data_IF_458310409114
#
_entry.id   IF_458310409114
#
_cell.length_a   1.000
_cell.length_b   1.000
_cell.length_c   1.000
_cell.angle_alpha   90.00
_cell.angle_beta   90.00
_cell.angle_gamma   90.00
#
_symmetry.space_group_name_H-M   'P 1'
#
loop_
_entity.id
_entity.type
_entity.pdbx_description
1 polymer ?
#
# COMPACT_ATOMS: atom_id res chain seq x y z
N UNK A 1 -31.16 19.57 48.71
CA UNK A 1 -30.27 19.84 47.85
C UNK A 1 -30.10 21.13 48.22
N UNK A 2 -28.83 22.03 49.54
CA UNK A 2 -28.15 23.46 49.51
C UNK A 2 -26.90 23.35 48.66
N UNK A 3 -26.89 25.07 48.48
CA UNK A 3 -25.98 25.82 47.36
C UNK A 3 -25.02 25.69 48.15
N UNK A 4 -24.13 24.93 48.84
CA UNK A 4 -22.84 25.23 49.32
C UNK A 4 -21.60 24.87 48.88
N UNK A 5 -21.63 23.91 47.52
CA UNK A 5 -20.41 23.13 47.81
C UNK A 5 -19.99 22.59 46.49
N UNK A 6 -19.93 23.21 45.34
CA UNK A 6 -19.98 22.90 43.90
C UNK A 6 -18.40 23.87 43.54
N UNK A 7 -17.61 23.28 43.34
CA UNK A 7 -16.71 24.18 42.95
C UNK A 7 -16.35 24.64 41.15
N UNK A 8 -16.33 22.82 40.12
CA UNK A 8 -15.72 23.30 39.20
C UNK A 8 -16.47 22.01 38.66
N UNK A 9 -17.54 22.14 37.18
CA UNK A 9 -17.90 21.02 36.63
C UNK A 9 -17.50 20.88 35.41
N UNK A 10 -16.71 19.89 34.51
CA UNK A 10 -15.73 20.15 33.62
C UNK A 10 -16.81 18.75 32.73
N UNK A 11 -17.21 19.46 31.18
CA UNK A 11 -17.88 18.92 30.38
C UNK A 11 -17.17 18.23 29.68
N UNK A 12 -16.88 17.12 29.12
CA UNK A 12 -16.30 16.54 28.27
C UNK A 12 -17.12 16.43 26.95
N UNK A 13 -16.50 16.38 26.10
CA UNK A 13 -17.25 15.82 24.58
C UNK A 13 -17.63 15.00 24.00
N UNK A 14 -18.07 14.18 25.08
CA UNK A 14 -17.96 12.46 25.07
C UNK A 14 -19.85 12.52 25.60
N UNK A 15 -20.44 13.39 25.74
CA UNK A 15 -21.55 13.29 26.83
C UNK A 15 -21.83 13.11 28.20
N UNK A 16 -20.42 13.41 28.70
CA UNK A 16 -20.16 12.93 30.33
C UNK A 16 -19.83 14.24 30.93
N UNK A 17 -20.40 14.62 32.07
CA UNK A 17 -19.99 15.49 32.82
C UNK A 17 -19.64 15.36 33.95
N UNK A 18 -18.43 15.68 34.23
CA UNK A 18 -17.15 15.56 35.45
C UNK A 18 -17.71 16.22 36.58
N UNK A 19 -17.82 15.93 37.56
CA UNK A 19 -18.13 17.17 39.04
C UNK A 19 -17.70 17.27 39.66
N UNK A 20 -16.37 17.79 40.08
CA UNK A 20 -15.42 17.88 41.15
C UNK A 20 -15.72 18.90 42.56
N UNK A 21 -15.86 18.05 43.47
CA UNK A 21 -15.90 18.32 44.77
C UNK A 21 -15.39 18.96 45.47
N UNK A 22 -14.67 20.12 45.93
CA UNK A 22 -13.70 20.11 46.84
C UNK A 22 -14.45 20.15 48.38
N UNK A 23 -14.48 19.31 49.19
CA UNK A 23 -14.79 19.36 50.07
C UNK A 23 -13.48 18.07 50.66
N UNK A 24 -12.87 19.16 51.67
CA UNK A 24 -11.09 18.79 51.66
C UNK A 24 -10.45 17.68 52.31
N UNK A 25 -10.49 16.96 51.49
CA UNK A 25 -9.51 15.57 51.26
C UNK A 25 -9.83 14.46 50.34
N UNK A 26 -10.80 14.22 49.28
CA UNK A 26 -10.60 12.92 48.13
C UNK A 26 -11.48 13.32 47.56
N UNK A 27 -10.96 14.16 45.60
CA UNK A 27 -11.99 14.31 44.77
C UNK A 27 -12.13 13.27 44.10
N UNK A 28 -14.18 13.34 44.46
CA UNK A 28 -14.99 12.13 44.00
C UNK A 28 -15.30 12.83 42.32
N UNK A 29 -14.80 12.16 41.53
CA UNK A 29 -15.27 12.31 40.11
C UNK A 29 -16.70 11.74 39.95
N UNK A 30 -17.64 11.98 40.35
CA UNK A 30 -19.03 11.81 39.37
C UNK A 30 -19.29 11.98 37.87
N UNK A 31 -19.62 10.61 37.29
CA UNK A 31 -19.70 10.77 36.02
C UNK A 31 -20.90 10.93 35.79
N UNK A 32 -21.98 12.28 35.89
CA UNK A 32 -22.94 12.07 35.51
C UNK A 32 -23.68 12.35 34.03
N UNK A 33 -24.57 11.77 33.34
CA UNK A 33 -25.26 12.05 32.29
C UNK A 33 -25.60 13.16 32.15
N UNK A 34 -25.54 13.74 31.27
CA UNK A 34 -25.82 15.48 30.45
C UNK A 34 -27.33 15.24 29.90
N UNK A 35 -27.77 14.44 30.99
CA UNK A 35 -29.54 14.97 30.29
C UNK A 35 -29.98 16.60 30.29
N UNK A 36 -31.32 16.95 30.46
CA UNK A 36 -31.50 18.05 30.29
C UNK A 36 -31.83 18.68 31.44
N UNK A 37 -32.75 18.12 32.83
CA UNK A 37 -33.19 17.96 33.88
C UNK A 37 -31.42 18.60 34.37
N UNK A 38 -30.32 18.48 34.35
CA UNK A 38 -29.01 17.96 35.07
C UNK A 38 -28.60 19.35 34.53
N UNK A 39 -28.28 19.65 33.58
CA UNK A 39 -27.75 20.97 32.76
C UNK A 39 -29.17 22.37 32.96
N UNK A 40 -30.35 22.23 33.44
CA UNK A 40 -31.04 23.19 34.08
C UNK A 40 -30.57 23.70 35.79
N UNK A 41 -30.51 22.45 36.35
CA UNK A 41 -30.30 23.02 37.55
C UNK A 41 -28.70 23.29 37.77
N UNK A 42 -27.60 22.80 37.05
CA UNK A 42 -26.40 23.27 36.77
C UNK A 42 -26.30 24.96 36.55
N UNK A 43 -27.19 25.20 35.84
CA UNK A 43 -27.16 26.53 34.81
C UNK A 43 -27.65 27.42 36.01
N UNK A 44 -29.45 27.17 37.04
CA UNK A 44 -29.02 27.49 38.07
C UNK A 44 -28.66 27.69 39.65
N UNK A 45 -27.30 26.67 39.26
CA UNK A 45 -26.73 27.08 40.29
C UNK A 45 -25.05 28.17 40.27
N UNK A 46 -25.74 28.81 38.62
CA UNK A 46 -24.18 29.64 38.67
C UNK A 46 -22.33 29.27 38.35
N UNK A 47 -23.12 27.61 38.51
CA UNK A 47 -21.53 26.79 38.16
C UNK A 47 -20.86 27.17 37.40
N UNK A 48 -19.53 27.64 37.00
CA UNK A 48 -18.60 28.00 36.14
C UNK A 48 -18.55 26.18 35.40
N UNK A 49 -19.13 26.05 34.14
CA UNK A 49 -18.96 25.32 33.08
C UNK A 49 -17.07 25.65 32.30
N UNK A 50 -16.89 24.41 32.53
CA UNK A 50 -15.39 24.30 31.62
C UNK A 50 -15.83 23.12 30.85
N UNK A 51 -15.65 23.44 29.66
CA UNK A 51 -15.93 22.40 28.22
C UNK A 51 -14.35 22.26 27.77
N UNK A 52 -14.13 21.12 28.42
CA UNK A 52 -12.84 20.42 27.80
C UNK A 52 -12.54 19.69 27.00
N UNK A 53 -12.34 20.58 25.32
CA UNK A 53 -12.76 19.82 24.59
C UNK A 53 -11.33 18.98 24.11
N UNK A 54 -11.37 17.36 24.24
CA UNK A 54 -10.73 16.55 24.53
C UNK A 54 -9.73 16.48 23.21
N UNK A 55 -9.24 17.42 22.54
CA UNK A 55 -8.38 16.91 21.13
C UNK A 55 -7.14 16.85 21.43
N UNK A 56 -6.75 15.81 20.99
CA UNK A 56 -4.99 15.36 20.96
C UNK A 56 -4.22 16.24 19.95
N UNK A 57 -3.74 17.57 20.40
CA UNK A 57 -2.94 18.21 19.11
C UNK A 57 -1.98 17.54 18.34
N UNK A 58 -2.25 16.12 18.29
CA UNK A 58 -1.51 15.09 17.26
C UNK A 58 -1.92 14.33 16.82
N UNK A 59 -3.61 14.27 16.85
CA UNK A 59 -4.43 13.39 16.38
C UNK A 59 -4.33 13.44 14.16
N UNK A 60 -3.78 14.87 14.27
CA UNK A 60 -3.67 14.42 12.74
C UNK A 60 -2.11 14.19 12.42
N UNK A 61 -1.38 13.89 13.21
CA UNK A 61 -0.01 13.64 12.72
C UNK A 61 -0.77 11.99 12.51
N UNK A 62 -1.08 11.51 13.48
CA UNK A 62 -1.18 10.23 13.22
C UNK A 62 -2.39 9.54 11.66
N UNK A 63 -2.96 10.24 11.31
CA UNK A 63 -3.91 10.44 10.25
C UNK A 63 -2.70 10.82 8.79
N UNK A 64 -1.76 11.23 9.04
CA UNK A 64 -1.37 11.48 7.69
C UNK A 64 0.29 11.25 7.99
N UNK A 65 0.88 10.64 8.78
CA UNK A 65 2.28 9.43 9.11
C UNK A 65 2.05 8.56 7.82
N UNK A 66 0.85 7.89 8.18
CA UNK A 66 0.62 6.81 7.10
C UNK A 66 0.64 7.09 5.49
N UNK A 67 -0.09 8.42 4.96
CA UNK A 67 0.05 9.22 3.82
C UNK A 67 1.18 9.25 3.22
N UNK A 68 2.52 9.99 4.59
CA UNK A 68 3.56 10.62 4.46
C UNK A 68 4.33 9.26 4.10
N UNK A 69 4.42 8.35 4.82
CA UNK A 69 5.24 7.01 4.48
C UNK A 69 5.02 6.46 3.44
N UNK A 70 3.81 5.99 2.83
CA UNK A 70 3.51 5.94 1.33
C UNK A 70 3.68 6.87 0.61
N UNK A 71 3.49 8.32 0.42
CA UNK A 71 4.38 8.93 -0.86
C UNK A 71 5.59 8.49 -0.41
N UNK A 72 6.70 8.51 0.94
CA UNK A 72 8.10 8.60 0.95
C UNK A 72 8.69 6.87 0.19
N UNK A 73 7.75 6.00 0.13
CA UNK A 73 8.22 5.08 -0.55
C UNK A 73 8.20 4.89 -1.93
N UNK A 74 7.42 5.64 -2.37
CA UNK A 74 6.74 5.91 -4.07
C UNK A 74 8.58 6.54 -4.42
N UNK A 75 8.15 7.63 -3.98
CA UNK A 75 9.53 8.40 -4.23
C UNK A 75 10.70 8.06 -4.40
N UNK A 76 11.59 6.86 -3.75
CA UNK A 76 12.37 6.48 -3.36
C UNK A 76 12.35 4.77 -4.46
N UNK A 77 11.09 4.70 -4.74
CA UNK A 77 10.82 3.77 -5.66
C UNK A 77 10.82 4.41 -6.99
N UNK A 78 10.60 5.62 -7.14
CA UNK A 78 10.39 6.53 -8.70
C UNK A 78 11.74 7.08 -8.75
N UNK A 79 12.70 7.15 -7.79
CA UNK A 79 13.89 7.64 -7.93
C UNK A 79 14.97 6.38 -8.26
N UNK A 80 15.20 5.39 -7.49
CA UNK A 80 15.83 4.25 -8.05
C UNK A 80 15.56 3.87 -9.48
N UNK A 81 14.35 4.02 -9.87
CA UNK A 81 13.68 3.30 -11.42
C UNK A 81 14.28 4.21 -12.09
N UNK A 82 14.55 5.53 -12.32
CA UNK A 82 15.15 6.71 -12.51
C UNK A 82 17.04 6.68 -13.02
N UNK A 83 17.49 6.17 -11.94
CA UNK A 83 18.85 5.87 -11.68
C UNK A 83 19.75 4.95 -12.32
N UNK A 84 18.67 3.85 -12.67
CA UNK A 84 18.55 2.64 -13.59
C UNK A 84 18.78 2.72 -15.21
N UNK A 85 19.11 3.98 -15.50
CA UNK A 85 19.67 3.72 -16.94
C UNK A 85 18.46 3.33 -18.17
N UNK A 86 17.95 4.38 -18.67
CA UNK A 86 17.60 4.29 -19.86
C UNK A 86 15.94 3.50 -20.06
N UNK A 87 14.62 4.34 -20.03
CA UNK A 87 13.76 4.01 -21.37
C UNK A 87 13.23 2.74 -21.33
N UNK A 88 12.99 2.06 -19.79
CA UNK A 88 12.11 0.64 -20.05
C UNK A 88 12.23 0.06 -18.48
N UNK A 89 11.50 1.02 -17.60
CA UNK A 89 11.28 0.58 -16.21
C UNK A 89 10.43 -0.81 -16.24
N UNK A 90 10.05 -1.78 -15.55
CA UNK A 90 9.75 -2.96 -15.63
C UNK A 90 8.55 -3.47 -16.55
N UNK A 91 7.70 -2.83 -16.69
CA UNK A 91 6.73 -2.51 -18.14
C UNK A 91 7.44 -2.32 -19.36
N UNK A 92 8.65 -1.84 -19.58
CA UNK A 92 9.49 -2.31 -20.81
C UNK A 92 9.91 -3.53 -21.64
N UNK A 93 9.71 -4.55 -20.24
CA UNK A 93 10.88 -5.94 -20.35
C UNK A 93 9.61 -6.81 -20.12
N UNK A 94 8.31 -6.43 -19.71
CA UNK A 94 7.43 -7.44 -19.77
C UNK A 94 6.55 -7.38 -21.36
N UNK A 95 7.14 -7.98 -22.25
CA UNK A 95 6.70 -7.96 -23.41
C UNK A 95 7.69 -7.89 -24.69
N UNK A 96 8.67 -7.60 -24.50
CA UNK A 96 9.38 -7.67 -25.25
C UNK A 96 10.43 -9.23 -25.58
N UNK A 97 9.60 -10.13 -26.31
CA UNK A 97 10.18 -11.32 -26.52
C UNK A 97 12.13 -11.31 -26.83
N UNK A 98 12.70 -12.18 -26.29
CA UNK A 98 14.48 -12.13 -26.17
C UNK A 98 14.31 -13.18 -27.73
N UNK A 99 13.77 -12.63 -28.57
CA UNK A 99 13.83 -13.26 -29.80
C UNK A 99 15.43 -13.06 -30.10
N UNK A 100 16.35 -13.58 -30.77
CA UNK A 100 17.86 -13.34 -31.11
C UNK A 100 17.05 -13.70 -32.51
N UNK A 101 16.92 -12.21 -33.33
CA UNK A 101 16.94 -11.99 -34.81
C UNK A 101 18.36 -12.32 -35.90
N UNK A 102 18.15 -13.68 -35.88
CA UNK A 102 19.62 -14.17 -36.31
C UNK A 102 18.77 -13.86 -38.07
N UNK A 103 20.11 -13.61 -38.85
CA UNK A 103 20.12 -12.73 -39.98
C UNK A 103 20.77 -13.73 -41.03
N UNK A 104 19.50 -14.36 -41.71
CA UNK A 104 20.64 -15.47 -42.63
C UNK A 104 22.12 -14.87 -43.43
N UNK A 105 22.49 -16.31 -43.33
CA UNK A 105 23.91 -16.07 -42.89
C UNK A 105 24.66 -16.29 -42.19
N UNK A 106 24.26 -16.17 -40.70
CA UNK A 106 24.28 -16.02 -39.39
C UNK A 106 24.87 -17.49 -38.95
N UNK A 107 24.56 -18.67 -39.03
CA UNK A 107 25.07 -19.92 -38.77
C UNK A 107 25.42 -19.98 -39.93
N UNK A 108 26.75 -20.58 -39.85
CA UNK A 108 27.48 -21.02 -40.97
C UNK A 108 28.69 -22.76 -40.08
N UNK A 109 27.75 -23.61 -39.42
CA UNK A 109 27.73 -24.67 -38.83
C UNK A 109 27.50 -25.78 -39.61
N UNK A 110 27.87 -26.79 -40.32
CA UNK A 110 27.62 -27.69 -41.15
C UNK A 110 27.31 -29.38 -39.87
N UNK A 111 26.85 -30.58 -40.91
CA UNK A 111 26.50 -31.42 -39.52
C UNK A 111 27.84 -32.12 -39.70
N UNK A 112 29.26 -31.77 -40.18
CA UNK A 112 30.32 -32.13 -40.02
C UNK A 112 31.12 -31.83 -38.59
N UNK A 113 30.94 -30.63 -38.26
CA UNK A 113 30.59 -30.12 -37.10
C UNK A 113 30.58 -30.48 -35.70
N UNK A 114 29.87 -31.66 -35.68
CA UNK A 114 28.77 -32.17 -34.77
C UNK A 114 29.44 -33.49 -34.26
N UNK A 115 29.59 -34.05 -33.02
CA UNK A 115 30.27 -35.37 -33.16
C UNK A 115 28.97 -36.00 -32.58
N UNK A 116 29.43 -37.49 -32.48
CA UNK A 116 28.48 -38.73 -31.63
C UNK A 116 26.66 -38.75 -31.86
N UNK A 117 26.45 -38.19 -33.12
CA UNK A 117 24.68 -37.93 -33.16
C UNK A 117 24.30 -38.61 -34.27
N UNK A 118 25.28 -39.94 -35.21
CA UNK A 118 25.03 -39.67 -36.37
C UNK A 118 23.58 -40.49 -36.47
N UNK A 119 22.73 -41.05 -35.54
CA UNK A 119 21.06 -41.17 -35.50
C UNK A 119 20.31 -40.40 -35.98
N UNK A 120 20.43 -39.15 -35.29
CA UNK A 120 20.20 -38.18 -35.36
C UNK A 120 19.64 -37.06 -36.48
N UNK A 121 21.57 -37.04 -36.94
CA UNK A 121 21.46 -36.44 -37.97
C UNK A 121 21.09 -37.08 -39.47
N UNK A 122 20.84 -38.23 -39.32
CA UNK A 122 20.01 -38.70 -40.71
C UNK A 122 18.98 -38.37 -40.35
N UNK A 123 18.28 -38.66 -39.35
CA UNK A 123 16.83 -37.94 -39.26
C UNK A 123 16.64 -36.56 -40.13
N UNK A 124 17.14 -35.47 -39.34
CA UNK A 124 17.37 -34.17 -39.17
C UNK A 124 17.90 -33.93 -41.02
N UNK A 125 18.82 -34.59 -41.76
CA UNK A 125 19.04 -35.01 -43.00
C UNK A 125 17.51 -34.84 -44.18
N UNK A 126 16.56 -35.92 -43.67
CA UNK A 126 15.25 -35.82 -44.54
C UNK A 126 14.48 -34.39 -44.28
N UNK A 127 14.53 -33.60 -42.78
CA UNK A 127 13.26 -32.43 -42.83
C UNK A 127 14.45 -31.44 -43.86
N UNK A 128 15.63 -31.67 -44.05
CA UNK A 128 16.63 -30.75 -44.23
C UNK A 128 15.76 -30.39 -46.28
N UNK A 129 16.21 -32.36 -46.72
CA UNK A 129 15.89 -32.35 -47.96
C UNK A 129 14.68 -32.14 -48.08
N UNK A 130 13.97 -31.83 -47.29
CA UNK A 130 12.39 -31.78 -47.55
C UNK A 130 12.28 -30.31 -47.76
N UNK A 131 12.77 -29.44 -46.86
CA UNK A 131 12.90 -27.74 -46.65
C UNK A 131 13.45 -27.78 -48.07
N UNK A 132 14.80 -28.10 -48.62
CA UNK A 132 15.31 -27.71 -49.84
C UNK A 132 14.31 -28.20 -50.73
N UNK A 133 13.99 -29.40 -50.75
CA UNK A 133 12.99 -29.72 -52.69
C UNK A 133 11.58 -30.39 -52.07
N UNK A 134 10.89 -29.17 -51.60
CA UNK A 134 9.44 -29.40 -50.83
C UNK A 134 8.38 -30.06 -52.45
N UNK A 135 8.76 -29.68 -53.50
CA UNK A 135 8.04 -30.12 -54.49
C UNK A 135 8.44 -31.73 -55.04
N UNK A 136 9.58 -32.43 -54.02
CA UNK A 136 9.75 -33.68 -54.65
C UNK A 136 8.73 -35.14 -53.65
N UNK A 137 8.74 -34.15 -52.65
CA UNK A 137 7.82 -34.71 -51.32
C UNK A 137 6.24 -34.29 -51.63
N UNK A 138 6.11 -33.70 -52.39
CA UNK A 138 4.60 -33.20 -52.42
C UNK A 138 3.86 -34.15 -54.08
N UNK A 139 5.14 -34.53 -54.90
CA UNK A 139 4.32 -35.49 -56.09
C UNK A 139 4.05 -36.84 -55.14
N UNK A 140 4.81 -37.32 -54.13
CA UNK A 140 4.83 -38.02 -53.79
C UNK A 140 4.01 -38.74 -52.03
N UNK A 141 2.86 -38.10 -52.42
CA UNK A 141 1.96 -38.01 -51.32
C UNK A 141 0.40 -37.23 -52.08
#
# INVERSE_FOLDING_TARGET
MKAGRVSRVVLSSAGQASVTFVDGSRPRSLVVPADGATLERIRAARVPLQVTTGGSSFGWVVQVLPLILTALILVVLWRNMRGQGGSGGAAGTFGKSKAAVISEGQIKLNFTDVAGCDEAKQDLQEVVDFLRHPEKYHQLG
#
